data_IF_718285960842
#
_entry.id   IF_718285960842
#
_cell.length_a   1.000
_cell.length_b   1.000
_cell.length_c   1.000
_cell.angle_alpha   90.00
_cell.angle_beta   90.00
_cell.angle_gamma   90.00
#
_symmetry.space_group_name_H-M   'P 1'
#
loop_
_entity.id
_entity.type
_entity.pdbx_description
1 polymer ?
#
# COMPACT_ATOMS: atom_id res chain seq x y z
N UNK A 1 17.97 4.37 -11.13
CA UNK A 1 17.59 4.41 -9.77
C UNK A 1 16.65 3.66 -10.14
N UNK A 2 14.91 4.02 -11.11
CA UNK A 2 14.00 3.70 -10.94
C UNK A 2 14.00 1.89 -10.94
N UNK A 3 14.99 0.99 -11.37
CA UNK A 3 14.92 -0.31 -11.05
C UNK A 3 15.04 -0.74 -10.11
N UNK A 4 16.36 -0.30 -9.73
CA UNK A 4 17.11 -0.92 -8.33
C UNK A 4 15.30 -0.37 -7.10
N UNK A 5 14.84 0.51 -7.35
CA UNK A 5 13.69 0.46 -5.95
C UNK A 5 12.65 -0.35 -6.57
N UNK A 6 12.55 -0.58 -7.85
CA UNK A 6 11.56 -1.89 -8.51
C UNK A 6 12.06 -3.12 -7.67
N UNK A 7 13.15 -3.02 -8.03
CA UNK A 7 13.51 -4.50 -7.82
C UNK A 7 13.92 -4.64 -6.23
N UNK A 8 14.03 -3.90 -5.34
CA UNK A 8 14.09 -3.38 -4.01
C UNK A 8 11.95 -3.85 -3.46
N UNK A 9 11.40 -3.57 -4.33
CA UNK A 9 10.00 -3.74 -3.96
C UNK A 9 9.98 -5.04 -3.74
N UNK A 10 10.08 -5.63 -4.75
CA UNK A 10 9.93 -7.36 -5.24
C UNK A 10 10.66 -7.79 -4.28
N UNK A 11 11.73 -7.87 -3.81
CA UNK A 11 12.60 -7.92 -2.59
C UNK A 11 11.78 -8.43 -1.41
N UNK A 12 11.05 -6.95 -1.48
CA UNK A 12 11.18 -6.42 0.11
C UNK A 12 9.56 -6.72 0.54
N UNK A 13 8.35 -6.49 -0.15
CA UNK A 13 7.02 -7.08 -0.23
C UNK A 13 6.99 -8.42 0.40
N UNK A 14 7.40 -9.58 0.24
CA UNK A 14 7.08 -10.38 1.26
C UNK A 14 7.14 -11.07 2.38
N UNK A 15 8.61 -9.89 3.34
CA UNK A 15 8.47 -9.82 4.46
C UNK A 15 7.52 -8.81 4.84
N UNK A 16 6.88 -8.01 4.16
CA UNK A 16 5.85 -7.25 4.99
C UNK A 16 4.25 -8.40 4.73
N UNK A 17 4.14 -8.70 3.41
CA UNK A 17 3.21 -9.86 3.64
C UNK A 17 2.43 -11.42 3.86
N UNK A 18 4.36 -11.64 3.46
CA UNK A 18 4.48 -13.35 4.20
C UNK A 18 4.81 -13.77 5.10
N UNK A 19 5.78 -12.75 5.74
CA UNK A 19 6.35 -12.21 7.12
C UNK A 19 5.34 -11.59 8.05
N UNK A 20 5.25 -10.46 7.98
CA UNK A 20 4.39 -9.27 9.15
C UNK A 20 2.97 -9.43 8.80
N UNK A 21 2.55 -9.48 8.26
CA UNK A 21 1.33 -9.88 7.57
C UNK A 21 0.49 -10.92 8.28
N UNK A 22 1.10 -12.08 7.82
CA UNK A 22 0.71 -13.58 8.11
C UNK A 22 1.07 -13.46 9.55
N UNK A 23 2.17 -13.45 9.97
CA UNK A 23 2.05 -13.48 11.53
C UNK A 23 1.44 -12.65 12.31
N UNK A 24 1.30 -11.47 12.19
CA UNK A 24 0.80 -10.39 12.93
C UNK A 24 -1.22 -10.40 12.41
N UNK A 25 -1.38 -10.72 11.49
CA UNK A 25 -2.75 -10.55 11.20
C UNK A 25 -3.55 -11.55 10.68
N UNK A 26 -3.25 -13.23 10.11
CA UNK A 26 -3.39 -14.20 9.82
C UNK A 26 -3.35 -15.35 10.37
N UNK A 27 -2.27 -15.77 10.91
CA UNK A 27 -2.06 -17.05 11.42
C UNK A 27 -2.72 -17.31 12.73
N UNK A 28 -3.08 -18.56 12.58
CA UNK A 28 -4.50 -19.03 13.83
C UNK A 28 -3.66 -18.46 15.44
N UNK A 29 -2.37 -18.65 15.26
CA UNK A 29 -1.28 -18.09 16.85
C UNK A 29 -0.69 -17.55 17.04
N UNK A 30 -0.57 -16.35 17.91
CA UNK A 30 0.29 -15.40 17.78
C UNK A 30 1.83 -15.84 18.64
N UNK A 31 2.45 -15.99 17.53
CA UNK A 31 3.92 -16.62 17.63
C UNK A 31 4.82 -15.30 17.89
N UNK A 32 5.11 -15.04 19.18
CA UNK A 32 5.69 -13.52 19.52
C UNK A 32 7.45 -13.35 18.73
N UNK A 33 8.22 -14.54 18.63
CA UNK A 33 9.60 -14.55 17.61
C UNK A 33 9.04 -14.00 16.79
N UNK A 34 8.09 -14.61 15.44
CA UNK A 34 7.81 -13.96 14.46
C UNK A 34 7.26 -12.96 14.21
N UNK A 35 6.77 -12.63 14.95
CA UNK A 35 5.75 -11.29 14.87
C UNK A 35 6.70 -10.24 14.73
N UNK A 36 7.66 -10.42 16.16
CA UNK A 36 8.70 -9.58 16.37
C UNK A 36 9.60 -9.61 15.37
N UNK A 37 10.05 -10.23 14.55
CA UNK A 37 11.20 -10.36 13.42
C UNK A 37 10.68 -9.70 12.68
N UNK A 38 9.94 -9.83 12.27
CA UNK A 38 8.80 -9.33 10.45
C UNK A 38 8.67 -7.84 11.22
N UNK A 39 7.86 -7.32 12.21
CA UNK A 39 7.70 -6.21 12.18
C UNK A 39 9.09 -5.12 12.44
N UNK A 40 9.90 -5.72 13.07
CA UNK A 40 11.34 -5.65 13.57
C UNK A 40 11.76 -4.79 11.45
N UNK A 41 11.38 -5.71 10.96
CA UNK A 41 11.87 -5.70 9.35
C UNK A 41 11.08 -5.14 8.34
N UNK A 42 9.98 -4.97 9.07
CA UNK A 42 8.80 -3.84 8.18
C UNK A 42 9.51 -2.62 8.63
N UNK A 43 9.73 -2.06 10.11
CA UNK A 43 9.61 -0.86 10.50
C UNK A 43 11.11 -0.56 9.79
N UNK A 44 12.28 -1.30 9.33
CA UNK A 44 13.33 -1.05 8.89
C UNK A 44 13.10 -0.61 7.51
N UNK A 45 12.16 -1.36 6.95
CA UNK A 45 11.48 -1.23 5.30
C UNK A 45 10.80 0.57 5.13
N UNK A 46 10.39 0.65 6.29
CA UNK A 46 9.73 2.20 6.32
C UNK A 46 10.40 2.98 6.34
N UNK A 47 11.39 3.03 7.49
CA UNK A 47 12.37 3.90 7.57
C UNK A 47 13.04 3.91 6.66
N UNK A 48 13.86 2.87 5.71
CA UNK A 48 14.77 3.35 4.54
C UNK A 48 13.90 3.64 3.51
N UNK A 49 12.66 3.75 3.39
CA UNK A 49 11.43 4.65 2.45
C UNK A 49 11.59 6.08 3.30
N UNK A 50 11.24 6.28 4.53
CA UNK A 50 11.65 7.24 4.75
C UNK A 50 12.06 8.45 5.00
N UNK A 51 13.47 8.25 5.07
CA UNK A 51 14.86 8.70 4.81
C UNK A 51 15.01 9.16 3.08
N UNK A 52 14.69 8.26 2.74
CA UNK A 52 14.59 8.04 1.05
C UNK A 52 13.92 9.42 0.06
N UNK A 53 12.81 9.61 0.90
CA UNK A 53 12.16 10.09 0.59
C UNK A 53 11.86 11.55 1.38
N UNK A 54 12.74 12.01 1.87
CA UNK A 54 12.86 13.19 2.81
C UNK A 54 13.35 14.24 2.34
N UNK A 55 14.12 14.27 1.19
CA UNK A 55 14.78 15.11 0.21
C UNK A 55 14.14 14.43 -1.38
N UNK A 56 13.14 13.91 -1.73
CA UNK A 56 12.43 13.61 -2.63
C UNK A 56 11.36 13.56 -3.21
N UNK A 57 10.56 14.09 -4.24
CA UNK A 57 9.09 13.98 -4.41
C UNK A 57 8.90 12.44 -4.64
N UNK A 58 9.86 11.07 -5.15
CA UNK A 58 9.37 10.19 -5.70
C UNK A 58 10.58 9.13 -5.75
N UNK A 59 10.14 7.90 -5.69
CA UNK A 59 11.09 6.91 -5.35
C UNK A 59 12.41 7.16 -6.27
N UNK A 60 12.43 7.87 -7.88
CA UNK A 60 13.62 7.94 -8.78
C UNK A 60 13.84 8.95 -9.19
N UNK A 61 13.75 9.97 -8.11
CA UNK A 61 13.57 11.50 -7.95
C UNK A 61 12.51 12.36 -7.95
N UNK A 62 12.37 13.06 -9.11
CA UNK A 62 11.36 14.50 -8.96
C UNK A 62 9.71 13.41 -10.08
N UNK A 63 10.61 12.98 -10.69
CA UNK A 63 8.96 12.01 -11.50
C UNK A 63 8.86 10.88 -10.71
N UNK A 64 7.38 10.59 -10.90
CA UNK A 64 6.61 9.54 -10.88
C UNK A 64 6.83 8.51 -11.96
N UNK A 65 7.28 6.95 -11.40
CA UNK A 65 7.23 5.98 -12.03
C UNK A 65 6.67 4.57 -11.31
N UNK A 66 7.07 3.47 -12.25
CA UNK A 66 6.57 2.27 -11.66
C UNK A 66 7.33 1.56 -10.38
N UNK A 67 8.47 2.30 -10.14
CA UNK A 67 8.91 1.86 -8.55
C UNK A 67 7.76 2.38 -8.24
N UNK A 68 7.29 3.44 -8.10
CA UNK A 68 6.35 3.95 -7.24
C UNK A 68 5.21 3.54 -6.94
N UNK A 69 4.56 3.20 -7.82
CA UNK A 69 3.31 2.15 -8.61
C UNK A 69 3.62 1.07 -8.18
N UNK A 70 4.64 -0.12 -7.71
CA UNK A 70 4.86 -1.10 -6.70
C UNK A 70 4.55 -0.96 -5.38
N UNK A 71 5.83 0.32 -5.01
CA UNK A 71 5.52 0.30 -3.38
C UNK A 71 4.68 1.24 -3.19
N UNK A 72 3.62 1.78 -3.91
CA UNK A 72 2.72 2.20 -3.06
C UNK A 72 1.87 1.88 -2.75
N UNK A 73 0.87 0.73 -3.35
CA UNK A 73 -0.07 -0.36 -2.79
C UNK A 73 0.12 -1.25 -1.92
N UNK A 74 1.66 -1.01 -1.23
CA UNK A 74 1.75 -1.78 -0.14
C UNK A 74 2.18 -0.63 0.85
N UNK A 75 3.06 0.05 0.75
CA UNK A 75 3.54 0.94 1.99
C UNK A 75 2.54 1.89 1.93
N UNK A 76 1.84 2.50 0.84
CA UNK A 76 0.96 3.49 1.55
C UNK A 76 -0.25 2.91 1.86
N UNK A 77 -0.89 1.75 1.43
CA UNK A 77 -1.87 1.43 2.01
C UNK A 77 -1.58 0.44 3.65
N UNK A 78 -0.25 0.51 3.88
CA UNK A 78 0.20 0.14 5.45
C UNK A 78 -0.03 1.34 5.99
N UNK A 79 0.55 2.56 5.87
CA UNK A 79 0.49 3.69 6.58
C UNK A 79 -0.68 4.03 6.51
N UNK A 80 -1.70 4.29 5.78
CA UNK A 80 -2.80 4.56 5.41
C UNK A 80 -4.04 3.91 6.50
N UNK A 81 -3.50 2.94 7.44
CA UNK A 81 -3.97 1.47 7.91
C UNK A 81 -5.34 0.58 7.21
N UNK A 82 -4.70 0.98 6.10
CA UNK A 82 -6.05 -0.15 5.07
C UNK A 82 -5.26 -1.21 5.09
N UNK A 83 -3.93 -1.71 5.65
CA UNK A 83 -3.52 -3.05 6.05
C UNK A 83 -3.23 -3.40 7.68
N UNK A 84 -3.70 -4.83 7.50
CA UNK A 84 -3.35 -5.20 9.04
C UNK A 84 -3.65 -4.57 10.06
N UNK A 85 -4.63 -3.78 9.80
CA UNK A 85 -4.88 -2.60 11.36
C UNK A 85 -3.29 -2.63 11.96
N UNK A 86 -2.53 -2.43 11.47
CA UNK A 86 -1.19 -2.76 12.00
C UNK A 86 -0.82 -1.18 12.87
N UNK A 87 -1.10 0.36 12.37
CA UNK A 87 -0.32 1.39 12.22
C UNK A 87 -0.14 2.23 13.32
N UNK A 88 -0.51 1.90 14.82
CA UNK A 88 -0.24 1.68 15.88
C UNK A 88 0.88 0.83 15.98
N UNK A 89 1.02 -0.44 16.09
CA UNK A 89 1.94 -1.40 16.24
C UNK A 89 3.44 -0.78 15.65
N UNK A 90 3.04 -0.66 14.63
CA UNK A 90 4.66 0.30 13.50
C UNK A 90 5.19 0.81 13.95
N UNK A 91 3.80 2.13 14.63
CA UNK A 91 4.27 3.70 14.72
C UNK A 91 3.90 4.33 13.29
N UNK A 92 3.38 4.13 12.46
CA UNK A 92 3.05 4.62 11.20
C UNK A 92 3.14 5.85 11.20
N UNK A 93 2.69 7.07 11.89
CA UNK A 93 2.83 8.54 12.18
C UNK A 93 4.04 8.73 12.09
N UNK A 94 5.23 8.09 12.58
CA UNK A 94 6.37 8.50 12.72
C UNK A 94 7.07 8.88 11.09
N UNK A 95 6.39 7.84 10.31
CA UNK A 95 7.34 7.93 8.99
C UNK A 95 6.52 9.14 8.16
N UNK A 96 6.97 10.17 8.26
CA UNK A 96 5.92 11.45 8.03
C UNK A 96 6.42 11.64 6.24
N UNK A 97 7.18 11.10 5.92
CA UNK A 97 7.87 11.28 4.56
C UNK A 97 7.29 10.24 3.57
N UNK A 98 6.72 9.42 3.71
CA UNK A 98 6.16 7.67 3.68
C UNK A 98 4.52 8.43 3.55
N UNK A 99 4.38 8.94 5.10
CA UNK A 99 2.75 9.46 4.81
C UNK A 99 2.72 10.83 3.50
N UNK A 100 3.23 11.82 3.44
CA UNK A 100 3.50 12.81 2.40
C UNK A 100 3.58 12.00 1.07
N UNK A 101 4.61 11.25 1.16
CA UNK A 101 4.42 10.59 -0.32
C UNK A 101 3.25 9.91 -0.88
N UNK A 102 2.59 9.31 0.12
CA UNK A 102 1.58 8.47 -0.03
C UNK A 102 0.17 9.04 -0.19
N UNK A 103 0.18 10.01 0.18
CA UNK A 103 -1.00 11.58 0.11
C UNK A 103 -1.31 12.03 -1.58
N UNK A 104 0.43 12.42 -1.57
CA UNK A 104 0.50 12.98 -3.08
C UNK A 104 -0.13 11.67 -4.18
N UNK A 105 0.30 11.04 -4.14
CA UNK A 105 0.13 10.00 -5.08
C UNK A 105 -1.34 9.46 -5.13
N UNK A 106 -1.91 9.39 -3.87
CA UNK A 106 -3.80 8.98 -3.48
C UNK A 106 -4.29 10.23 -4.38
N UNK A 107 -3.81 11.57 -4.44
CA UNK A 107 -4.21 12.52 -5.37
C UNK A 107 -4.71 12.26 -6.61
N UNK A 108 -3.82 11.45 -7.38
CA UNK A 108 -3.90 11.19 -8.92
C UNK A 108 -5.20 9.99 -8.93
N UNK A 109 -5.42 10.87 -10.28
CA UNK A 109 -7.19 10.92 -10.81
C UNK A 109 -7.20 9.05 -11.25
N UNK A 110 -5.70 8.92 -12.11
CA UNK A 110 -5.47 7.13 -12.07
C UNK A 110 -5.13 6.53 -11.44
N UNK A 111 -4.50 6.91 -10.26
CA UNK A 111 -4.48 5.92 -9.06
C UNK A 111 -5.81 5.68 -8.13
N UNK A 112 -6.78 6.92 -8.26
CA UNK A 112 -8.37 6.72 -7.69
C UNK A 112 -9.22 5.63 -8.47
N UNK A 113 -8.62 6.03 -9.45
CA UNK A 113 -9.61 4.41 -10.53
C UNK A 113 -8.97 3.24 -10.58
N UNK A 114 -8.02 3.59 -10.41
CA UNK A 114 -7.06 1.84 -10.53
C UNK A 114 -7.07 0.72 -9.49
N UNK A 115 -7.06 1.84 -7.98
CA UNK A 115 -7.25 1.02 -7.29
C UNK A 115 -8.90 0.45 -6.32
N UNK A 116 -9.74 1.24 -7.79
CA UNK A 116 -11.05 0.36 -7.54
C UNK A 116 -11.24 -0.75 -8.57
N UNK A 117 -10.76 -1.09 -9.33
CA UNK A 117 -10.69 -2.22 -10.36
C UNK A 117 -10.07 -3.76 -9.73
N UNK A 118 -11.37 -4.46 -9.75
CA UNK A 118 -11.21 -6.00 -9.02
C UNK A 118 -11.17 -5.76 -7.15
N UNK A 119 -11.22 -4.75 -6.62
CA UNK A 119 -11.95 -4.48 -5.46
C UNK A 119 -13.01 -4.84 -5.03
N UNK A 120 -13.17 -5.90 -3.92
CA UNK A 120 -14.83 -6.63 -3.53
C UNK A 120 -14.41 -6.84 -2.05
N UNK A 121 -13.94 -5.44 -1.28
CA UNK A 121 -13.95 -5.38 0.14
C UNK A 121 -13.91 -3.78 0.26
N UNK A 122 -14.44 -3.15 1.43
CA UNK A 122 -14.16 -1.43 1.92
C UNK A 122 -15.27 -0.98 1.43
N UNK A 123 -15.42 0.40 0.83
CA UNK A 123 -16.32 1.39 0.47
C UNK A 123 -17.25 0.91 -0.42
N UNK A 124 -18.48 0.44 -1.26
CA UNK A 124 -18.96 0.09 -2.42
C UNK A 124 -18.28 0.76 -3.44
N UNK A 125 -18.65 2.55 -3.57
CA UNK A 125 -18.76 3.28 -4.05
C UNK A 125 -17.06 3.51 -4.80
N UNK A 126 -16.10 2.90 -3.74
CA UNK A 126 -14.11 2.33 -4.31
C UNK A 126 -14.71 0.64 -5.09
N UNK A 127 -15.27 -0.06 -5.17
CA UNK A 127 -14.97 -1.34 -5.82
C UNK A 127 -15.97 -1.38 -7.60
N UNK A 128 -15.24 -1.73 -8.37
CA UNK A 128 -15.59 -2.19 -9.00
C UNK A 128 -14.86 -3.70 -9.87
N UNK A 129 -15.90 -4.89 -9.37
CA UNK A 129 -15.65 -6.30 -9.75
C UNK A 129 -14.85 -6.29 -10.73
N UNK A 130 -15.33 -5.73 -11.74
CA UNK A 130 -14.48 -5.94 -13.66
C UNK A 130 -14.14 -4.75 -13.87
N UNK A 131 -13.72 -4.53 -14.96
CA UNK A 131 -13.51 -3.09 -15.67
C UNK A 131 -12.91 -4.10 -16.84
N UNK A 132 -14.45 -3.65 -18.18
CA UNK A 132 -13.64 -3.97 -19.57
C UNK A 132 -14.31 -2.66 -20.79
N UNK A 133 -15.03 -1.71 -19.68
CA UNK A 133 -15.04 -0.02 -20.57
C UNK A 133 -14.37 0.92 -19.11
N UNK A 134 -14.20 2.43 -20.22
CA UNK A 134 -13.86 3.06 -19.47
C UNK A 134 -15.22 3.78 -18.38
N UNK A 135 -16.44 3.62 -19.17
CA UNK A 135 -17.59 4.17 -18.66
C UNK A 135 -18.33 3.51 -17.33
N UNK A 136 -17.42 2.15 -17.08
CA UNK A 136 -17.39 1.48 -16.07
C UNK A 136 -17.73 1.75 -14.67
N UNK A 137 -16.95 2.85 -14.50
CA UNK A 137 -16.59 3.63 -13.63
C UNK A 137 -17.78 4.78 -13.04
N UNK A 138 -18.16 4.85 -13.91
CA UNK A 138 -19.80 5.76 -14.05
C UNK A 138 -21.40 4.91 -13.69
N UNK A 139 -20.63 4.05 -13.83
CA UNK A 139 -22.43 2.50 -14.10
C UNK A 139 -22.44 1.52 -13.17
N UNK A 140 -21.13 0.88 -13.14
CA UNK A 140 -20.81 -0.63 -12.46
C UNK A 140 -19.54 -0.78 -11.08
N UNK A 141 -19.75 0.73 -10.39
CA UNK A 141 -19.56 0.33 -9.49
C UNK A 141 -20.49 -0.48 -8.45
N UNK A 142 -20.22 -0.73 -7.13
CA UNK A 142 -21.06 -1.65 -6.51
C UNK A 142 -21.90 -0.81 -5.43
N UNK A 143 -21.59 0.20 -5.36
CA UNK A 143 -23.06 1.22 -4.94
C UNK A 143 -24.31 1.73 -5.77
N UNK A 144 -23.88 1.42 -7.08
CA UNK A 144 -24.73 1.52 -8.38
C UNK A 144 -25.50 -0.20 -8.45
N UNK A 145 -25.16 -1.24 -8.47
CA UNK A 145 -25.20 -2.12 -8.87
C UNK A 145 -25.56 -3.24 -7.75
N UNK A 146 -25.22 -3.48 -6.54
CA UNK A 146 -25.66 -4.02 -5.66
C UNK A 146 -26.81 -3.97 -5.13
N UNK A 147 -28.07 -4.95 -4.74
CA UNK A 147 -29.05 -5.08 -3.75
C UNK A 147 -29.53 -3.65 -2.90
N UNK A 148 -29.97 -3.08 -2.93
CA UNK A 148 -30.19 -2.26 -1.60
C UNK A 148 -30.72 -3.01 -0.28
#
# INVERSE_FOLDING_TARGET
ECLSWLFWQMGSAPFLGGGFGHFYAYAPEKIEYAINRYAMEVKRQLDVLDRHLADRAYMAGDDYTIADMAIWPWYGNLVKGLLYEAGVFLDVPTYTNVVRWTDAIARRPAVQRGRMVNRVFGDPASQLHERHDAADFDTLTQDKVAPK
#
